data_IF_728527014804
#
_entry.id   IF_728527014804
#
_cell.length_a   1.000
_cell.length_b   1.000
_cell.length_c   1.000
_cell.angle_alpha   90.00
_cell.angle_beta   90.00
_cell.angle_gamma   90.00
#
_symmetry.space_group_name_H-M   'P 1'
#
loop_
_entity.id
_entity.type
_entity.pdbx_description
1 polymer ?
#
# COMPACT_ATOMS: atom_id res chain seq x y z
N UNK A 1 17.96 4.45 8.08
CA UNK A 1 16.91 3.78 8.69
C UNK A 1 17.15 1.91 8.98
N UNK A 2 16.18 1.54 9.58
CA UNK A 2 16.28 -0.33 9.26
C UNK A 2 15.04 -0.81 9.56
N UNK A 3 14.37 -1.88 9.44
CA UNK A 3 13.59 -2.66 9.57
C UNK A 3 14.06 -3.95 10.42
N UNK A 4 13.01 -4.39 11.18
CA UNK A 4 13.27 -6.06 11.85
C UNK A 4 12.25 -6.63 11.74
N UNK A 5 12.46 -7.69 11.56
CA UNK A 5 11.25 -9.06 11.83
C UNK A 5 10.87 -9.33 12.86
N UNK A 6 10.27 -9.08 13.27
CA UNK A 6 9.91 -9.83 15.09
C UNK A 6 8.96 -11.18 14.65
N UNK A 7 9.69 -12.42 15.22
CA UNK A 7 9.14 -14.09 15.05
C UNK A 7 8.65 -14.50 16.25
N UNK A 8 7.96 -15.72 16.16
CA UNK A 8 6.93 -16.04 17.50
C UNK A 8 6.24 -15.22 18.36
N UNK A 9 5.90 -14.13 17.88
CA UNK A 9 5.10 -13.52 18.83
C UNK A 9 3.63 -13.90 19.16
N UNK A 10 3.12 -13.99 20.47
CA UNK A 10 1.56 -14.55 20.73
C UNK A 10 0.67 -13.72 19.97
N UNK A 11 -0.51 -14.16 19.75
CA UNK A 11 -1.44 -13.25 18.79
C UNK A 11 -2.13 -12.60 20.03
N UNK A 12 -2.87 -11.61 19.41
CA UNK A 12 -3.93 -10.98 20.70
C UNK A 12 -2.92 -10.00 21.60
N UNK A 13 -1.82 -10.18 21.83
CA UNK A 13 -0.64 -9.46 22.66
C UNK A 13 -0.10 -8.44 22.69
N UNK A 14 0.18 -7.43 24.02
CA UNK A 14 0.40 -5.80 23.82
C UNK A 14 2.02 -6.56 23.78
N UNK A 15 3.11 -5.54 22.98
CA UNK A 15 3.74 -5.71 23.04
C UNK A 15 4.94 -4.10 23.29
N UNK A 16 5.67 -3.93 23.80
CA UNK A 16 6.76 -2.95 24.50
C UNK A 16 8.46 -2.99 24.28
N UNK A 17 8.71 -2.05 23.09
CA UNK A 17 9.38 -2.18 22.14
C UNK A 17 10.58 -0.89 23.06
N UNK A 18 12.22 -1.40 22.92
CA UNK A 18 13.18 -0.08 22.99
C UNK A 18 14.20 -0.96 22.29
N UNK A 19 14.73 0.41 21.63
CA UNK A 19 16.00 -0.05 20.58
C UNK A 19 17.59 0.40 21.49
N UNK A 20 18.49 0.17 20.73
CA UNK A 20 19.67 1.09 21.28
C UNK A 20 20.05 2.87 20.79
N UNK A 21 19.09 2.75 19.91
CA UNK A 21 19.29 4.89 19.72
C UNK A 21 17.67 5.01 20.47
N UNK A 22 17.71 4.73 21.47
CA UNK A 22 16.85 5.66 22.42
C UNK A 22 15.13 5.48 22.03
N UNK A 23 15.17 4.88 20.68
CA UNK A 23 13.36 5.09 20.67
C UNK A 23 12.45 3.48 21.71
N UNK A 24 11.60 3.90 21.70
CA UNK A 24 10.16 3.54 23.02
C UNK A 24 9.10 3.57 22.14
N UNK A 25 8.17 2.25 21.95
CA UNK A 25 7.39 2.34 21.29
C UNK A 25 6.66 1.30 21.74
N UNK A 26 5.13 1.23 21.30
CA UNK A 26 4.33 -0.17 21.68
C UNK A 26 3.48 -0.44 19.99
N UNK A 27 3.08 -1.93 20.12
CA UNK A 27 2.23 -2.70 19.68
C UNK A 27 1.15 -3.76 20.27
N UNK A 28 -0.03 -4.19 19.32
CA UNK A 28 -1.07 -4.76 19.78
C UNK A 28 -0.60 -5.79 18.21
N UNK A 29 -0.44 -7.28 18.85
CA UNK A 29 -0.56 -8.12 17.78
C UNK A 29 -2.16 -8.63 17.72
N UNK A 30 -2.56 -8.81 16.08
CA UNK A 30 -3.51 -9.45 15.89
C UNK A 30 -4.66 -10.62 16.35
N UNK A 31 -5.19 -11.09 16.73
CA UNK A 31 -5.89 -12.20 17.02
C UNK A 31 -5.68 -13.17 15.63
N UNK A 32 -5.65 -14.47 15.99
CA UNK A 32 -5.56 -15.35 14.87
C UNK A 32 -6.52 -15.19 13.82
N UNK A 33 -8.21 -15.23 14.05
CA UNK A 33 -8.93 -15.60 13.73
C UNK A 33 -10.28 -14.00 13.98
N UNK A 34 -9.55 -12.95 13.89
CA UNK A 34 -10.56 -11.96 14.47
C UNK A 34 -11.98 -11.54 13.35
N UNK A 35 -13.00 -12.32 14.16
CA UNK A 35 -14.36 -12.01 13.66
C UNK A 35 -15.07 -10.55 13.20
N UNK A 36 -14.54 -9.60 14.08
CA UNK A 36 -15.05 -8.12 14.15
C UNK A 36 -13.59 -7.61 13.88
N UNK A 37 -13.48 -6.84 12.95
CA UNK A 37 -12.31 -5.72 13.44
C UNK A 37 -12.62 -4.62 12.63
N UNK A 38 -12.01 -2.98 12.21
CA UNK A 38 -12.15 -2.07 11.64
C UNK A 38 -10.53 -1.92 11.16
N UNK A 39 -10.40 -0.93 9.90
CA UNK A 39 -9.46 -0.58 9.72
C UNK A 39 -10.00 0.62 9.13
N UNK A 40 -8.36 1.48 9.18
CA UNK A 40 -8.79 3.08 8.11
C UNK A 40 -8.23 2.96 7.08
N UNK A 41 -8.55 3.67 6.05
CA UNK A 41 -7.94 3.60 4.29
C UNK A 41 -7.90 5.55 4.55
N UNK A 42 -6.50 5.87 3.87
CA UNK A 42 -6.56 7.25 2.92
C UNK A 42 -5.17 7.13 2.25
N UNK A 43 -5.20 8.66 1.97
CA UNK A 43 -3.93 8.72 0.78
C UNK A 43 -3.74 10.24 0.94
N UNK A 44 -2.80 10.03 -0.34
CA UNK A 44 -3.04 12.33 -0.21
C UNK A 44 -2.88 12.95 1.12
N UNK A 45 -1.92 12.78 1.88
CA UNK A 45 -1.33 14.05 2.55
C UNK A 45 -0.48 14.74 2.13
N UNK A 46 -0.62 16.02 2.64
CA UNK A 46 0.26 16.97 2.64
C UNK A 46 0.46 18.02 3.59
N UNK A 47 1.57 18.27 4.15
CA UNK A 47 2.35 19.10 5.46
C UNK A 47 1.55 20.48 5.07
N UNK A 48 0.99 21.35 5.94
CA UNK A 48 0.34 22.63 5.90
C UNK A 48 -0.74 22.91 4.67
N UNK A 49 -1.17 21.76 4.52
CA UNK A 49 -2.73 21.70 3.28
C UNK A 49 -3.82 21.73 4.02
N UNK A 50 -5.31 22.41 4.64
CA UNK A 50 -5.14 23.75 3.71
C UNK A 50 -4.61 24.88 4.97
N UNK A 51 -3.57 25.76 3.57
CA UNK A 51 -2.97 26.60 4.39
C UNK A 51 -3.67 27.58 5.38
N UNK A 52 -2.72 27.76 6.89
CA UNK A 52 -3.67 29.15 8.12
C UNK A 52 -2.12 29.10 8.25
N UNK A 53 -2.24 30.12 8.41
CA UNK A 53 -0.52 30.77 8.96
C UNK A 53 -0.14 30.77 10.52
N UNK A 54 -1.94 30.33 11.34
CA UNK A 54 -1.36 30.05 12.32
C UNK A 54 -1.16 28.82 12.80
N UNK A 55 -1.21 28.06 11.97
CA UNK A 55 -1.10 26.11 12.01
C UNK A 55 0.64 26.03 11.97
N UNK A 56 1.42 25.12 12.89
CA UNK A 56 2.61 24.40 12.38
C UNK A 56 2.70 23.99 10.88
N UNK A 57 3.65 23.87 10.71
CA UNK A 57 3.99 23.93 8.92
C UNK A 57 4.13 22.73 8.38
N UNK A 58 4.40 21.58 9.68
CA UNK A 58 4.54 20.40 9.49
C UNK A 58 3.23 19.61 9.34
N UNK A 59 2.02 20.18 10.52
CA UNK A 59 0.61 19.73 10.73
C UNK A 59 0.58 19.41 9.47
N UNK A 60 -0.32 18.22 9.23
CA UNK A 60 -1.34 17.42 8.44
C UNK A 60 -2.47 17.24 9.09
N UNK A 61 -3.10 18.31 8.71
CA UNK A 61 -4.88 17.87 8.88
C UNK A 61 -5.68 17.02 8.70
N UNK A 62 -5.23 16.58 7.69
CA UNK A 62 -5.71 14.94 7.18
C UNK A 62 -5.56 14.01 8.45
N UNK A 63 -4.49 13.75 8.83
CA UNK A 63 -4.35 13.14 9.82
C UNK A 63 -4.84 13.38 11.13
N UNK A 64 -4.86 14.82 11.85
CA UNK A 64 -5.54 15.16 13.14
C UNK A 64 -6.90 14.88 12.86
N UNK A 65 -8.04 14.43 11.43
CA UNK A 65 -9.76 14.67 11.73
C UNK A 65 -9.31 13.21 11.69
N UNK A 66 -8.17 12.25 11.11
CA UNK A 66 -8.28 11.00 11.23
C UNK A 66 -8.06 10.61 12.48
N UNK A 67 -7.50 11.01 13.06
CA UNK A 67 -6.96 10.34 14.72
C UNK A 67 -8.39 10.67 15.32
N UNK A 68 -8.98 11.14 15.10
CA UNK A 68 -10.61 11.02 16.16
C UNK A 68 -11.19 9.93 15.70
N UNK A 69 -11.50 9.53 14.43
CA UNK A 69 -11.75 8.33 14.23
C UNK A 69 -11.38 7.38 14.79
N UNK A 70 -9.72 7.28 14.71
CA UNK A 70 -9.19 5.89 15.42
C UNK A 70 -8.81 5.99 17.20
N UNK A 71 -9.08 6.98 17.53
CA UNK A 71 -9.11 7.60 19.24
C UNK A 71 -10.55 6.60 19.79
N UNK A 72 -11.98 6.86 18.70
CA UNK A 72 -13.04 6.14 18.60
C UNK A 72 -13.18 4.86 18.50
N UNK A 73 -12.36 4.11 18.14
CA UNK A 73 -12.38 2.36 17.52
C UNK A 73 -11.41 1.82 17.22
N UNK A 74 -11.36 0.53 17.91
CA UNK A 74 -10.13 -0.40 17.67
C UNK A 74 -9.96 -0.60 16.32
N UNK A 75 -9.02 0.01 15.75
CA UNK A 75 -8.36 -0.26 14.41
C UNK A 75 -7.47 -1.28 14.59
N UNK A 76 -7.74 -2.38 13.30
CA UNK A 76 -6.53 -3.37 13.66
C UNK A 76 -5.21 -2.45 12.08
N UNK A 77 -5.52 -1.95 11.16
CA UNK A 77 -4.77 -1.21 10.24
C UNK A 77 -4.87 -0.55 9.54
N UNK A 78 -3.53 0.72 9.56
CA UNK A 78 -4.12 1.40 8.26
C UNK A 78 -3.62 0.82 6.92
N UNK A 79 -4.37 1.16 5.39
CA UNK A 79 -4.26 1.23 4.38
C UNK A 79 -4.22 2.18 3.89
N UNK A 80 -2.94 2.79 3.10
CA UNK A 80 -2.33 4.20 3.22
C UNK A 80 -1.97 4.36 1.48
N UNK A 81 -2.92 4.61 0.93
CA UNK A 81 -2.36 3.98 -0.56
C UNK A 81 -1.91 5.02 -1.69
N UNK A 82 -1.25 5.64 -0.99
CA UNK A 82 0.05 6.28 -2.12
C UNK A 82 -0.49 8.28 -1.94
N UNK A 83 0.38 8.92 -2.33
CA UNK A 83 0.81 10.04 -1.87
C UNK A 83 0.76 10.76 -0.72
N UNK A 84 1.82 9.85 0.13
CA UNK A 84 2.33 9.96 1.22
C UNK A 84 3.01 11.03 1.66
N UNK A 85 3.97 11.13 0.40
CA UNK A 85 4.79 12.13 0.18
C UNK A 85 4.40 12.76 -1.58
N UNK A 86 4.58 14.66 -1.47
CA UNK A 86 4.46 15.50 -2.78
C UNK A 86 5.85 15.80 -2.73
N UNK A 87 6.22 15.25 -3.76
CA UNK A 87 8.18 15.69 -4.09
C UNK A 87 7.78 16.58 -5.28
N UNK A 88 6.85 16.96 -5.89
CA UNK A 88 6.85 18.22 -6.95
C UNK A 88 5.99 19.16 -6.57
N UNK A 89 5.33 19.10 -5.47
CA UNK A 89 4.47 19.95 -5.12
C UNK A 89 5.14 20.93 -3.89
N UNK A 90 4.81 22.46 -3.57
CA UNK A 90 4.13 23.28 -4.71
C UNK A 90 5.51 23.78 -5.81
N UNK A 91 6.27 23.41 -5.26
CA UNK A 91 7.55 23.46 -6.38
C UNK A 91 8.82 21.72 -6.04
N UNK A 92 9.69 21.46 -6.58
CA UNK A 92 9.97 20.48 -6.70
C UNK A 92 11.22 20.98 -6.02
N UNK A 93 11.85 20.09 -5.30
CA UNK A 93 13.14 20.46 -4.53
C UNK A 93 14.63 19.89 -4.95
N UNK A 94 14.40 18.86 -5.02
CA UNK A 94 15.60 17.95 -5.77
C UNK A 94 15.04 16.60 -6.68
N UNK A 95 15.78 15.69 -7.24
CA UNK A 95 15.75 14.28 -7.78
C UNK A 95 16.14 13.58 -7.50
N UNK A 96 17.49 13.62 -6.17
CA UNK A 96 18.08 12.61 -6.18
C UNK A 96 17.29 11.69 -4.67
N UNK A 97 17.55 10.55 -4.37
CA UNK A 97 16.93 9.85 -3.27
C UNK A 97 17.31 10.39 -2.19
N UNK A 98 17.98 11.25 -1.22
CA UNK A 98 18.35 12.08 -0.37
C UNK A 98 17.05 13.10 -0.31
N UNK A 99 16.72 13.83 -1.57
CA UNK A 99 15.76 15.07 -1.75
C UNK A 99 14.65 13.57 -1.67
N UNK A 100 14.18 13.06 -1.73
CA UNK A 100 12.94 12.00 -1.73
C UNK A 100 13.22 11.47 -0.17
N UNK A 101 14.76 11.25 0.19
CA UNK A 101 14.04 10.79 1.99
C UNK A 101 13.56 11.80 3.26
N UNK A 102 14.18 13.18 2.46
CA UNK A 102 13.88 14.53 2.96
C UNK A 102 12.64 14.51 3.47
N UNK A 103 11.35 14.31 2.11
CA UNK A 103 10.19 14.31 2.36
C UNK A 103 9.30 13.84 2.98
N UNK A 104 10.51 12.25 3.44
CA UNK A 104 9.68 11.23 4.28
C UNK A 104 9.84 11.88 5.48
N UNK A 105 11.03 12.04 5.94
CA UNK A 105 11.44 12.97 7.21
C UNK A 105 10.23 13.96 7.71
N UNK A 106 10.20 14.38 6.48
CA UNK A 106 9.53 15.66 7.01
C UNK A 106 8.04 15.65 7.21
N UNK A 107 7.93 14.34 6.66
CA UNK A 107 5.70 14.06 6.96
C UNK A 107 6.05 13.55 8.81
N UNK A 108 7.10 12.48 8.72
CA UNK A 108 7.45 11.81 9.75
C UNK A 108 7.56 12.71 11.27
N UNK A 109 8.55 13.89 10.77
CA UNK A 109 8.46 14.88 12.32
C UNK A 109 7.36 16.06 11.92
N UNK A 110 6.33 15.32 11.35
CA UNK A 110 4.65 16.33 11.67
C UNK A 110 4.65 16.07 13.39
N UNK A 111 4.33 17.10 13.74
CA UNK A 111 3.31 17.37 15.26
C UNK A 111 2.05 16.14 14.98
N UNK A 112 1.35 16.20 13.61
CA UNK A 112 -0.12 15.16 13.82
C UNK A 112 0.57 13.65 13.76
N UNK A 113 2.15 13.53 13.41
CA UNK A 113 2.43 12.06 13.56
C UNK A 113 2.28 11.68 14.97
N UNK A 114 0.87 11.19 15.91
CA UNK A 114 0.46 10.87 17.12
C UNK A 114 1.17 9.55 17.14
N UNK A 115 1.01 9.59 18.85
CA UNK A 115 1.47 7.92 19.21
C UNK A 115 0.27 6.91 19.06
N UNK A 116 -0.77 7.11 18.54
CA UNK A 116 -2.16 6.37 17.87
C UNK A 116 -1.58 5.81 16.77
N UNK A 117 -1.17 6.81 15.88
CA UNK A 117 -0.24 6.44 14.44
C UNK A 117 0.78 5.64 14.53
N UNK A 118 1.60 5.75 15.32
CA UNK A 118 2.90 4.84 15.53
C UNK A 118 2.34 3.80 16.29
N UNK A 119 1.41 3.33 16.64
CA UNK A 119 1.48 1.90 17.29
C UNK A 119 0.07 1.25 16.42
N UNK A 120 -0.75 1.97 15.88
CA UNK A 120 -1.31 1.40 14.49
C UNK A 120 -0.38 0.48 13.12
N UNK A 121 -0.39 -1.03 13.20
CA UNK A 121 0.16 -1.13 11.66
C UNK A 121 -0.49 -0.43 10.41
N UNK A 122 0.52 0.15 9.81
CA UNK A 122 0.33 1.05 8.28
C UNK A 122 1.07 -0.15 7.42
N UNK A 123 0.22 -0.77 6.10
CA UNK A 123 0.60 -0.98 5.06
C UNK A 123 0.57 0.34 4.24
N UNK A 124 1.42 0.70 3.32
CA UNK A 124 2.13 1.12 2.25
C UNK A 124 1.80 0.87 0.82
N UNK A 125 1.23 1.77 -0.08
CA UNK A 125 1.38 2.05 -1.29
C UNK A 125 1.73 3.37 -1.73
N UNK A 126 2.47 3.36 -3.07
CA UNK A 126 2.53 4.78 -3.26
C UNK A 126 1.98 5.17 -4.46
N UNK A 127 1.95 6.25 -4.99
CA UNK A 127 1.01 6.95 -5.78
C UNK A 127 2.25 7.60 -6.49
N UNK A 128 1.38 8.58 -7.77
CA UNK A 128 2.28 9.29 -8.38
C UNK A 128 3.33 10.34 -7.76
N UNK A 129 2.62 10.72 -6.71
CA UNK A 129 3.08 12.02 -5.92
C UNK A 129 4.75 11.60 -5.45
N UNK A 130 4.82 10.43 -5.15
CA UNK A 130 6.03 9.79 -4.61
C UNK A 130 7.54 9.84 -5.73
N UNK A 131 6.91 9.78 -6.79
CA UNK A 131 7.94 10.27 -7.97
C UNK A 131 7.82 11.30 -8.92
N UNK A 132 6.61 11.56 -9.43
CA UNK A 132 5.60 13.08 -10.43
C UNK A 132 4.70 12.87 -10.85
N UNK A 133 4.00 14.14 -10.59
CA UNK A 133 2.73 13.47 -10.82
C UNK A 133 2.06 13.12 -12.06
N UNK A 134 1.62 12.44 -12.52
CA UNK A 134 0.46 11.22 -13.53
C UNK A 134 1.81 10.25 -14.19
N UNK A 135 2.49 10.11 -13.07
CA UNK A 135 3.59 8.92 -13.77
C UNK A 135 3.16 7.73 -14.41
N UNK A 136 3.35 7.26 -15.40
CA UNK A 136 3.07 5.92 -16.29
C UNK A 136 4.23 5.98 -17.05
N UNK A 137 5.80 6.22 -16.61
CA UNK A 137 7.21 6.01 -17.44
C UNK A 137 7.92 4.63 -17.14
N UNK A 138 7.19 3.54 -16.26
CA UNK A 138 8.10 2.29 -16.26
C UNK A 138 9.07 2.57 -14.88
N UNK A 139 9.84 1.40 -14.96
CA UNK A 139 11.14 1.83 -13.96
C UNK A 139 12.24 2.51 -14.74
N UNK A 140 11.48 3.80 -15.79
CA UNK A 140 12.65 4.84 -16.29
C UNK A 140 13.27 6.34 -15.13
N UNK A 141 13.73 6.70 -15.88
CA UNK A 141 14.28 8.14 -15.19
C UNK A 141 14.71 8.13 -14.02
N UNK A 142 13.83 9.03 -12.76
CA UNK A 142 13.76 9.39 -11.52
C UNK A 142 12.88 8.05 -10.64
N UNK A 143 12.37 7.01 -11.21
CA UNK A 143 11.71 6.22 -10.49
C UNK A 143 12.61 5.55 -9.74
N UNK A 144 14.33 5.37 -9.86
CA UNK A 144 15.22 4.70 -9.39
C UNK A 144 15.31 4.90 -7.80
N UNK A 145 15.38 6.39 -7.76
CA UNK A 145 15.65 7.44 -7.05
C UNK A 145 14.55 7.30 -5.75
N UNK A 146 13.38 7.78 -6.40
CA UNK A 146 12.23 7.93 -5.78
C UNK A 146 11.54 6.39 -4.89
N UNK A 147 11.64 5.19 -6.07
CA UNK A 147 11.42 3.86 -5.08
C UNK A 147 12.05 2.97 -4.18
N UNK A 148 13.72 3.27 -4.66
CA UNK A 148 14.75 3.95 -3.65
C UNK A 148 14.23 4.25 -2.14
N UNK A 149 13.49 5.46 -2.05
CA UNK A 149 13.18 6.13 -0.79
C UNK A 149 11.69 5.44 -0.39
N UNK A 150 10.77 4.54 -1.05
CA UNK A 150 10.09 4.39 -0.91
C UNK A 150 10.01 2.83 -0.48
N UNK A 151 10.91 2.29 -0.77
CA UNK A 151 11.61 1.12 -0.70
C UNK A 151 12.18 1.23 0.78
N UNK A 152 13.24 2.29 1.18
CA UNK A 152 13.20 2.27 2.89
C UNK A 152 12.34 2.11 3.57
N UNK A 153 11.19 3.35 3.36
CA UNK A 153 10.72 3.97 4.40
C UNK A 153 9.50 3.25 4.27
N UNK A 154 8.78 2.50 3.89
CA UNK A 154 7.19 1.51 3.42
C UNK A 154 7.34 0.36 3.15
N UNK A 155 8.11 -0.02 2.21
CA UNK A 155 7.92 -1.13 1.31
C UNK A 155 8.75 -2.17 2.37
N UNK A 156 9.86 -2.35 2.93
CA UNK A 156 10.45 -2.83 3.73
C UNK A 156 9.62 -3.11 4.82
N UNK A 157 8.67 -2.88 5.36
CA UNK A 157 7.62 -3.33 6.73
C UNK A 157 6.30 -3.44 6.17
N UNK A 158 5.94 -3.96 4.27
CA UNK A 158 4.95 -4.50 4.03
C UNK A 158 4.94 -5.70 4.25
N UNK A 159 4.15 -6.84 4.31
CA UNK A 159 4.28 -8.42 3.52
C UNK A 159 4.51 -8.29 2.80
N UNK A 160 5.47 -9.41 2.37
CA UNK A 160 6.47 -9.85 0.99
C UNK A 160 6.35 -9.56 0.10
N UNK A 161 6.49 -8.93 -0.48
CA UNK A 161 6.58 -9.14 -2.24
C UNK A 161 6.10 -10.35 -2.92
N UNK A 162 5.36 -10.64 -3.83
CA UNK A 162 5.05 -12.10 -4.45
C UNK A 162 6.34 -12.13 -5.42
N UNK A 163 7.17 -11.43 -5.87
CA UNK A 163 8.65 -11.65 -6.16
C UNK A 163 9.61 -10.27 -5.98
N UNK A 164 10.68 -10.70 -6.41
CA UNK A 164 11.65 -9.60 -6.12
C UNK A 164 11.52 -8.65 -6.61
N UNK A 165 11.91 -7.22 -6.39
CA UNK A 165 11.58 -6.11 -7.18
C UNK A 165 10.17 -5.41 -7.22
N UNK A 166 8.92 -6.24 -6.74
CA UNK A 166 7.95 -5.59 -6.78
C UNK A 166 7.41 -5.27 -5.38
N UNK A 167 6.40 -4.26 -5.54
CA UNK A 167 5.44 -3.11 -4.50
C UNK A 167 4.09 -4.05 -4.39
N UNK A 168 3.76 -5.08 -5.34
CA UNK A 168 2.53 -5.25 -4.67
C UNK A 168 2.53 -6.58 -4.06
N UNK A 169 1.58 -6.88 -3.42
CA UNK A 169 1.61 -8.11 -2.15
C UNK A 169 0.03 -8.75 -1.92
N UNK A 170 -0.01 -9.56 -1.19
CA UNK A 170 -1.33 -9.50 -0.73
C UNK A 170 -1.13 -9.96 1.23
N UNK A 171 -1.87 -9.70 1.93
CA UNK A 171 -2.10 -10.15 2.58
C UNK A 171 -3.50 -10.92 3.62
N UNK A 172 -3.76 -11.73 4.51
CA UNK A 172 -5.18 -11.71 4.97
C UNK A 172 -5.01 -10.74 6.44
N UNK A 173 -6.32 -10.15 6.63
CA UNK A 173 -6.91 -10.28 7.90
C UNK A 173 -8.17 -10.64 8.23
N UNK A 174 -8.42 -11.64 9.17
CA UNK A 174 -9.58 -12.64 9.70
C UNK A 174 -9.61 -13.25 8.38
N UNK A 175 -10.99 -13.04 7.83
CA UNK A 175 -11.59 -13.67 6.99
C UNK A 175 -11.45 -12.99 5.45
N UNK A 176 -11.17 -12.25 5.43
CA UNK A 176 -10.59 -11.28 4.16
C UNK A 176 -9.59 -11.13 3.85
N UNK A 177 -9.12 -11.58 2.54
CA UNK A 177 -7.58 -11.61 1.59
C UNK A 177 -7.85 -10.27 0.50
N UNK A 178 -6.73 -9.47 0.80
CA UNK A 178 -6.53 -8.18 0.63
C UNK A 178 -5.12 -8.49 -0.76
N UNK A 179 -5.45 -7.46 -1.63
CA UNK A 179 -4.84 -7.71 -2.85
C UNK A 179 -4.38 -6.13 -3.02
N UNK A 180 -2.97 -5.94 -2.53
CA UNK A 180 -2.44 -4.46 -2.77
C UNK A 180 -1.93 -4.35 -4.03
N UNK A 181 -2.13 -3.29 -5.16
CA UNK A 181 -2.09 -3.10 -6.80
C UNK A 181 -1.09 -2.27 -6.38
N UNK A 182 0.35 -2.03 -7.16
CA UNK A 182 1.06 -1.18 -8.13
C UNK A 182 0.29 -0.95 -9.56
N UNK A 183 -0.16 0.26 -10.02
CA UNK A 183 -0.67 0.94 -10.56
C UNK A 183 -0.23 1.86 -10.98
N UNK A 184 1.15 2.12 -10.60
CA UNK A 184 2.00 3.69 -11.40
C UNK A 184 3.06 3.02 -12.21
N UNK A 185 3.81 2.01 -11.74
CA UNK A 185 4.87 1.54 -12.46
C UNK A 185 4.60 0.95 -13.96
N UNK A 186 3.62 0.14 -14.22
CA UNK A 186 3.24 -0.25 -15.27
C UNK A 186 1.88 -0.01 -15.98
N UNK A 187 1.87 1.19 -15.42
CA UNK A 187 0.84 1.69 -16.56
C UNK A 187 0.59 2.63 -17.58
N UNK A 188 -0.07 2.34 -18.29
CA UNK A 188 -0.03 3.18 -19.69
C UNK A 188 -0.72 4.99 -19.27
N UNK A 189 0.24 5.78 -20.40
CA UNK A 189 -0.35 7.08 -19.77
C UNK A 189 -1.81 6.80 -20.23
N UNK A 190 -2.39 8.25 -19.23
CA UNK A 190 -3.65 7.88 -19.06
C UNK A 190 -4.62 8.63 -20.16
N UNK A 191 -4.00 9.67 -20.92
CA UNK A 191 -4.21 10.37 -22.64
C UNK A 191 -4.60 9.07 -23.52
N UNK A 192 -3.92 8.02 -23.26
CA UNK A 192 -3.66 6.89 -24.14
C UNK A 192 -5.21 6.83 -24.77
N UNK A 193 -5.59 6.27 -25.89
CA UNK A 193 -6.76 5.93 -26.13
C UNK A 193 -7.46 4.46 -25.74
N UNK A 194 -8.59 4.40 -25.48
CA UNK A 194 -8.98 2.83 -24.52
C UNK A 194 -8.73 1.44 -25.79
N UNK A 195 -8.25 0.84 -25.63
CA UNK A 195 -8.02 -0.17 -26.73
C UNK A 195 -6.62 -1.55 -25.69
N UNK A 196 -6.95 -2.83 -26.38
CA UNK A 196 -6.47 -3.91 -25.87
C UNK A 196 -4.95 -3.65 -24.91
N UNK A 197 -4.22 -2.41 -25.72
CA UNK A 197 -2.87 -2.21 -25.43
C UNK A 197 -2.78 -1.49 -24.19
N UNK A 198 -3.67 -0.65 -24.05
CA UNK A 198 -3.83 -0.05 -22.38
C UNK A 198 -3.92 -0.55 -21.12
N UNK A 199 -3.25 -0.29 -20.23
CA UNK A 199 -3.12 -1.32 -19.04
C UNK A 199 -3.13 -0.43 -17.73
N UNK A 200 -3.43 -0.78 -16.93
CA UNK A 200 -2.76 -0.09 -15.25
C UNK A 200 -2.05 -1.02 -14.94
N UNK A 201 -2.18 -2.30 -14.74
CA UNK A 201 -0.98 -3.39 -14.30
C UNK A 201 0.05 -3.94 -14.48
N UNK A 202 0.11 -3.63 -15.94
CA UNK A 202 0.89 -3.93 -16.87
C UNK A 202 0.60 -5.96 -16.80
N UNK A 203 1.11 -6.47 -17.90
CA UNK A 203 0.89 -7.80 -18.76
C UNK A 203 1.50 -8.79 -17.03
N UNK A 204 2.05 -8.83 -16.44
CA UNK A 204 2.87 -9.59 -15.53
C UNK A 204 1.94 -9.28 -14.30
N UNK A 205 1.79 -8.03 -13.39
CA UNK A 205 1.03 -8.04 -12.24
C UNK A 205 -0.70 -8.33 -12.57
N UNK A 206 -1.38 -8.13 -14.06
CA UNK A 206 -2.09 -9.22 -13.98
C UNK A 206 -2.49 -10.12 -14.46
N UNK A 207 -1.25 -10.58 -14.97
CA UNK A 207 -1.36 -12.26 -14.66
C UNK A 207 -0.94 -13.07 -13.40
N UNK A 208 0.11 -12.13 -12.17
CA UNK A 208 -0.41 -12.57 -11.18
C UNK A 208 -1.67 -12.19 -10.35
N UNK A 209 -2.39 -11.02 -10.24
CA UNK A 209 -3.81 -10.82 -9.41
C UNK A 209 -4.61 -11.96 -10.02
N UNK A 210 -4.44 -12.21 -11.48
CA UNK A 210 -6.01 -13.01 -11.85
C UNK A 210 -5.82 -14.61 -11.39
N UNK A 211 -4.64 -15.16 -11.43
CA UNK A 211 -4.10 -16.34 -10.56
C UNK A 211 -4.38 -16.38 -9.57
N UNK A 212 -4.39 -15.17 -7.88
CA UNK A 212 -4.52 -14.99 -6.92
C UNK A 212 -6.18 -14.99 -6.94
N UNK A 213 -7.06 -14.16 -7.26
CA UNK A 213 -8.29 -14.52 -7.25
C UNK A 213 -8.96 -15.89 -7.70
N UNK A 214 -8.88 -16.35 -8.65
CA UNK A 214 -9.19 -17.88 -9.05
C UNK A 214 -8.61 -19.02 -7.60
N UNK A 215 -7.26 -18.78 -7.37
CA UNK A 215 -7.65 -19.39 -6.07
C UNK A 215 -7.94 -19.31 -5.37
N UNK A 216 -8.54 -18.03 -4.96
CA UNK A 216 -9.17 -17.41 -3.90
C UNK A 216 -10.62 -17.98 -3.69
N UNK A 217 -11.23 -17.97 -5.27
CA UNK A 217 -12.30 -18.52 -5.76
C UNK A 217 -12.77 -20.32 -5.52
N UNK A 218 -11.52 -20.53 -6.04
CA UNK A 218 -11.16 -22.40 -5.58
C UNK A 218 -11.04 -22.64 -4.32
N UNK A 219 -10.89 -22.20 -3.45
CA UNK A 219 -10.70 -22.03 -1.88
C UNK A 219 -11.66 -21.88 -1.63
N UNK A 220 -12.55 -21.00 -1.56
CA UNK A 220 -14.20 -20.88 -1.08
C UNK A 220 -15.06 -21.57 -1.67
N UNK A 221 -14.99 -22.48 -2.79
CA UNK A 221 -15.92 -23.64 -3.47
C UNK A 221 -15.62 -24.63 -2.65
N UNK A 222 -14.20 -24.90 -2.19
CA UNK A 222 -13.65 -26.54 -1.76
C UNK A 222 -14.05 -26.33 -0.22
N UNK A 223 -14.20 -25.23 0.52
CA UNK A 223 -14.54 -25.06 2.08
C UNK A 223 -16.17 -25.04 2.33
N UNK A 224 -17.11 -24.94 0.71
CA UNK A 224 -18.48 -24.94 1.43
C UNK A 224 -19.08 -26.43 0.81
N UNK A 225 -18.26 -27.48 0.89
CA UNK A 225 -19.02 -28.64 0.65
C UNK A 225 -19.96 -28.94 -0.24
N UNK A 226 -20.52 -28.39 -1.50
CA UNK A 226 -21.38 -28.56 -2.50
C UNK A 226 -20.62 -28.89 -4.38
N UNK A 227 -19.58 -29.34 -4.55
CA UNK A 227 -20.04 -29.88 -5.99
C UNK A 227 -21.31 -30.08 -6.50
N UNK A 228 -21.89 -28.55 -6.56
CA UNK A 228 -23.11 -28.59 -8.03
C UNK A 228 -22.39 -27.92 -8.90
N UNK A 229 -21.70 -28.49 -9.97
CA UNK A 229 -21.54 -28.14 -11.22
C UNK A 229 -21.73 -26.56 -11.81
N UNK A 230 -20.66 -25.97 -12.18
CA UNK A 230 -20.72 -24.91 -12.80
C UNK A 230 -20.39 -25.39 -14.47
N UNK A 231 -20.93 -25.37 -15.42
CA UNK A 231 -20.67 -25.60 -16.73
C UNK A 231 -20.28 -24.38 -17.28
N UNK A 232 -19.11 -24.41 -17.10
CA UNK A 232 -18.49 -23.50 -17.92
C UNK A 232 -17.58 -23.73 -19.49
N UNK A 233 -18.35 -24.90 -19.78
CA UNK A 233 -18.07 -24.66 -21.48
C UNK A 233 -17.26 -23.58 -21.67
N UNK A 234 -15.73 -23.77 -21.68
CA UNK A 234 -14.88 -22.74 -22.61
C UNK A 234 -14.75 -23.46 -24.61
N UNK A 235 -16.07 -23.58 -25.34
CA UNK A 235 -15.50 -23.68 -26.09
C UNK A 235 -15.08 -22.67 -27.17
N UNK A 236 -13.54 -23.01 -27.42
CA UNK A 236 -13.03 -22.52 -28.61
C UNK A 236 -13.24 -23.32 -29.68
N UNK A 237 -14.17 -22.92 -30.75
CA UNK A 237 -14.40 -23.53 -32.17
C UNK A 237 -14.37 -21.97 -32.78
N UNK A 238 -13.85 -22.07 -33.57
CA UNK A 238 -12.96 -21.04 -35.18
C UNK A 238 -12.39 -21.51 -36.27
N UNK A 239 -13.16 -22.42 -37.24
CA UNK A 239 -12.76 -22.74 -38.29
C UNK A 239 -11.94 -23.68 -39.21
N UNK A 240 -12.07 -24.74 -39.11
CA UNK A 240 -11.15 -25.67 -40.40
C UNK A 240 -12.01 -25.48 -41.54
N UNK A 241 -12.33 -24.61 -42.28
CA UNK A 241 -12.58 -24.73 -44.23
C UNK A 241 -12.57 -26.34 -44.62
N UNK A 242 -13.14 -26.67 -44.98
CA UNK A 242 -12.80 -28.02 -46.09
C UNK A 242 -13.94 -27.93 -47.40
N UNK A 243 -13.61 -26.77 -48.65
CA UNK A 243 -13.60 -27.80 -49.61
C UNK A 243 -12.66 -28.50 -50.59
#
# INVERSE_FOLDING_TARGET
MATFVLENLRSDTQYVYYTNASHKGRFHTHPERPKRWSMVSSSCIKAFWTYNPLDHQLSIRGLDFLLKVAESRELSFMLFLGDFIYIDLPKRFGWNTEDYQQAYRQVYASPSWSQAWTELPWLHLYDDHEINNNWSSNGTGIYQQAIKAFMTYHDAANPPPFRDAQTYFTFRHGDVSFFIADTRRYGSVAKMKDGPEKTILGAQHRRTATARFRKLVDRCFWMEGRRKQCPLHAELEGSRRRG
#
